data_IF_490587050772
#
_entry.id   IF_490587050772
#
_cell.length_a   1.000
_cell.length_b   1.000
_cell.length_c   1.000
_cell.angle_alpha   90.00
_cell.angle_beta   90.00
_cell.angle_gamma   90.00
#
_symmetry.space_group_name_H-M   'P 1'
#
loop_
_entity.id
_entity.type
_entity.pdbx_description
1 polymer ?
#
# COMPACT_ATOMS: atom_id res chain seq x y z
N UNK A 1 26.41 -24.54 13.22
CA UNK A 1 27.47 -24.17 12.22
C UNK A 1 27.75 -25.63 11.30
N UNK A 2 27.14 -27.14 11.46
CA UNK A 2 27.50 -28.05 11.11
C UNK A 2 26.25 -28.68 9.76
N UNK A 3 25.50 -27.63 9.36
CA UNK A 3 25.16 -27.87 8.19
C UNK A 3 24.86 -27.58 6.89
N UNK A 4 25.59 -26.69 6.56
CA UNK A 4 25.87 -25.81 5.71
C UNK A 4 27.11 -25.98 5.00
N UNK A 5 28.40 -26.25 6.33
CA UNK A 5 29.34 -27.49 5.88
C UNK A 5 29.67 -28.63 5.18
N UNK A 6 28.38 -29.47 5.71
CA UNK A 6 28.55 -30.51 5.19
C UNK A 6 27.51 -30.62 3.40
N UNK A 7 26.33 -29.39 3.55
CA UNK A 7 26.29 -29.15 2.30
C UNK A 7 27.75 -28.84 1.07
N UNK A 8 28.24 -28.64 1.24
CA UNK A 8 29.00 -27.46 0.80
C UNK A 8 30.48 -28.61 0.43
N UNK A 9 30.01 -29.67 1.46
CA UNK A 9 31.42 -30.76 1.19
C UNK A 9 31.11 -32.11 0.10
N UNK A 10 29.39 -32.02 0.49
CA UNK A 10 28.85 -33.08 -0.34
C UNK A 10 28.71 -32.42 -2.21
N UNK A 11 27.87 -31.09 -2.20
CA UNK A 11 28.24 -30.92 -3.54
C UNK A 11 29.30 -30.50 -4.01
N UNK A 12 30.41 -30.12 -3.25
CA UNK A 12 31.83 -30.21 -4.06
C UNK A 12 32.24 -31.82 -4.29
N UNK A 13 32.22 -32.61 -3.35
CA UNK A 13 32.45 -34.43 -3.81
C UNK A 13 31.42 -34.56 -5.05
N UNK A 14 30.43 -34.58 -5.20
CA UNK A 14 29.06 -34.64 -6.51
C UNK A 14 30.17 -33.90 -7.75
N UNK A 15 30.39 -32.67 -7.69
CA UNK A 15 31.30 -31.98 -8.52
C UNK A 15 32.24 -32.54 -8.86
N UNK A 16 33.28 -33.14 -8.10
CA UNK A 16 34.07 -33.70 -8.48
C UNK A 16 34.26 -35.18 -9.21
N UNK A 17 33.23 -35.93 -8.83
CA UNK A 17 32.82 -37.24 -9.29
C UNK A 17 32.48 -36.82 -10.97
N UNK A 18 31.31 -36.15 -10.93
CA UNK A 18 30.54 -35.54 -12.24
C UNK A 18 31.89 -34.97 -13.06
N UNK A 19 32.92 -33.88 -12.96
CA UNK A 19 34.46 -33.90 -13.59
C UNK A 19 34.93 -35.36 -13.98
N UNK A 20 35.08 -36.19 -12.63
CA UNK A 20 35.83 -36.97 -13.47
C UNK A 20 35.21 -38.22 -14.17
N UNK A 21 33.64 -38.43 -14.52
CA UNK A 21 32.93 -39.28 -15.53
C UNK A 21 33.04 -38.63 -16.72
N UNK A 22 32.91 -37.32 -16.72
CA UNK A 22 32.49 -36.29 -17.88
C UNK A 22 33.97 -36.27 -18.87
N UNK A 23 34.99 -36.65 -18.33
CA UNK A 23 36.28 -36.25 -19.37
C UNK A 23 35.96 -34.63 -19.65
N UNK A 24 35.36 -34.20 -18.81
CA UNK A 24 35.23 -32.51 -19.50
C UNK A 24 35.88 -31.55 -18.13
N UNK A 25 37.17 -31.26 -18.88
CA UNK A 25 38.19 -30.68 -18.68
C UNK A 25 37.62 -28.85 -18.10
N UNK A 26 36.60 -28.63 -16.81
CA UNK A 26 36.56 -27.76 -16.17
C UNK A 26 37.06 -26.74 -16.09
N UNK A 27 38.03 -27.05 -15.97
CA UNK A 27 39.49 -26.03 -15.60
C UNK A 27 39.61 -25.61 -17.19
N UNK A 28 39.78 -26.58 -18.43
CA UNK A 28 40.25 -25.84 -19.51
C UNK A 28 38.71 -24.77 -20.23
N UNK A 29 37.62 -25.14 -19.62
CA UNK A 29 36.47 -24.97 -20.11
C UNK A 29 36.21 -23.57 -19.89
N UNK A 30 36.70 -23.10 -18.40
CA UNK A 30 36.37 -21.83 -17.69
C UNK A 30 37.68 -21.60 -18.23
N UNK A 31 38.70 -21.64 -18.24
CA UNK A 31 40.24 -21.04 -18.81
C UNK A 31 39.76 -20.80 -19.98
N UNK A 32 38.86 -21.06 -21.17
CA UNK A 32 38.62 -20.65 -22.23
C UNK A 32 37.74 -19.87 -22.20
N UNK A 33 36.23 -19.89 -21.41
CA UNK A 33 35.36 -18.79 -20.72
C UNK A 33 36.32 -17.55 -20.18
N UNK A 34 37.11 -17.87 -19.47
CA UNK A 34 37.77 -16.79 -18.59
C UNK A 34 38.34 -15.98 -20.24
N UNK A 35 39.54 -16.51 -20.68
CA UNK A 35 39.92 -16.19 -22.01
C UNK A 35 39.50 -15.27 -22.75
N UNK A 36 38.15 -15.64 -23.29
CA UNK A 36 37.56 -15.16 -24.53
C UNK A 36 36.82 -13.81 -23.73
N UNK A 37 36.70 -13.66 -22.10
CA UNK A 37 36.03 -13.11 -21.25
C UNK A 37 37.32 -11.59 -21.07
N UNK A 38 38.43 -12.31 -20.98
CA UNK A 38 39.46 -11.29 -21.02
C UNK A 38 39.73 -10.53 -22.24
N UNK A 39 39.53 -11.06 -23.52
CA UNK A 39 39.51 -10.44 -24.51
C UNK A 39 37.82 -9.53 -24.59
N UNK A 40 36.85 -9.61 -23.80
CA UNK A 40 36.38 -8.69 -23.65
C UNK A 40 36.75 -7.16 -22.81
N UNK A 41 37.09 -6.35 -22.94
CA UNK A 41 37.25 -5.04 -22.48
C UNK A 41 36.15 -4.74 -21.56
N UNK A 42 36.10 -5.96 -20.23
CA UNK A 42 35.23 -5.65 -18.96
C UNK A 42 35.85 -4.35 -18.65
N UNK A 43 36.43 -3.92 -18.34
CA UNK A 43 36.61 -3.09 -17.69
C UNK A 43 36.21 -1.26 -18.39
N UNK A 44 35.67 -1.66 -20.11
CA UNK A 44 35.18 -1.01 -20.87
C UNK A 44 33.44 -1.42 -20.49
N UNK A 45 32.63 -2.33 -20.22
CA UNK A 45 31.38 -2.72 -20.16
C UNK A 45 31.55 -2.17 -18.43
N UNK A 46 32.31 -2.45 -17.88
CA UNK A 46 32.36 -2.26 -16.12
C UNK A 46 32.36 -0.61 -15.68
N UNK A 47 33.09 0.12 -16.63
CA UNK A 47 32.85 1.66 -16.77
C UNK A 47 31.52 2.24 -17.05
N UNK A 48 30.80 1.71 -18.54
CA UNK A 48 29.63 2.19 -19.03
C UNK A 48 28.56 1.72 -18.31
N UNK A 49 28.59 0.60 -18.45
CA UNK A 49 27.45 -0.29 -17.44
C UNK A 49 27.34 0.00 -15.59
N UNK A 50 27.94 -0.11 -15.07
CA UNK A 50 28.39 -0.30 -13.51
C UNK A 50 27.35 1.49 -13.47
N UNK A 51 27.65 2.30 -13.92
CA UNK A 51 26.68 3.93 -13.61
C UNK A 51 25.60 3.79 -14.12
N UNK A 52 25.66 2.81 -15.33
CA UNK A 52 23.96 2.61 -15.63
C UNK A 52 23.04 1.72 -14.71
N UNK A 53 23.57 0.69 -14.18
CA UNK A 53 22.81 -0.41 -13.18
C UNK A 53 22.65 0.14 -11.95
N UNK A 54 23.68 1.27 -11.59
CA UNK A 54 23.50 1.76 -10.33
C UNK A 54 22.60 2.26 -10.31
N UNK A 55 22.48 3.77 -11.78
CA UNK A 55 21.26 4.38 -11.08
C UNK A 55 20.22 3.93 -11.86
N UNK A 56 19.57 3.01 -12.64
CA UNK A 56 18.83 1.77 -12.27
C UNK A 56 18.10 1.06 -10.83
N UNK A 57 18.94 0.89 -10.34
CA UNK A 57 18.66 0.16 -8.90
C UNK A 57 18.20 1.60 -8.07
N UNK A 58 19.21 2.61 -7.94
CA UNK A 58 18.68 3.62 -7.20
C UNK A 58 17.13 4.08 -7.79
N UNK A 59 17.00 4.14 -9.19
CA UNK A 59 15.83 4.56 -9.86
C UNK A 59 14.41 3.68 -9.02
N UNK A 60 15.04 2.38 -9.15
CA UNK A 60 14.07 1.17 -8.76
C UNK A 60 13.60 1.64 -7.08
N UNK A 61 14.45 1.67 -6.35
CA UNK A 61 14.32 2.44 -4.92
C UNK A 61 13.93 2.95 -4.55
N UNK A 62 13.89 4.34 -5.65
CA UNK A 62 13.25 5.43 -5.21
C UNK A 62 11.78 5.70 -5.56
N UNK A 63 11.72 5.12 -6.73
CA UNK A 63 10.45 4.84 -7.17
C UNK A 63 9.36 4.44 -6.68
N UNK A 64 9.60 3.24 -6.02
CA UNK A 64 9.28 1.98 -4.42
C UNK A 64 9.16 2.95 -3.34
N UNK A 65 9.93 3.80 -3.12
CA UNK A 65 9.86 4.57 -1.56
C UNK A 65 8.88 5.67 -1.88
N UNK A 66 8.57 6.10 -3.61
CA UNK A 66 7.46 6.97 -3.91
C UNK A 66 6.02 6.63 -3.68
N UNK A 67 5.88 5.33 -4.17
CA UNK A 67 4.69 4.58 -4.03
C UNK A 67 4.68 4.48 -2.78
N UNK A 68 5.24 3.99 -1.80
CA UNK A 68 4.67 3.93 -0.37
C UNK A 68 4.72 4.91 0.13
N UNK A 69 4.97 6.14 0.19
CA UNK A 69 4.55 7.38 0.32
C UNK A 69 3.12 7.30 -0.17
N UNK A 70 2.59 7.80 -1.37
CA UNK A 70 1.47 7.62 -1.79
C UNK A 70 0.67 6.77 -1.38
N UNK A 71 0.62 5.96 -1.65
CA UNK A 71 -0.14 4.64 -0.80
C UNK A 71 -0.55 4.79 0.82
N UNK A 72 0.32 5.49 1.59
CA UNK A 72 -0.09 5.79 3.21
C UNK A 72 -0.35 7.05 3.22
N UNK A 73 -0.91 8.32 2.19
CA UNK A 73 -1.51 9.40 2.07
C UNK A 73 -2.93 8.68 1.33
N UNK A 74 -3.42 7.53 0.67
CA UNK A 74 -4.26 7.28 0.19
C UNK A 74 -5.34 7.04 1.32
N UNK A 75 -4.13 5.88 2.12
CA UNK A 75 -4.98 5.42 3.38
C UNK A 75 -5.42 6.48 4.64
N UNK A 76 -4.79 7.37 4.62
CA UNK A 76 -5.15 8.53 5.58
C UNK A 76 -6.18 9.10 5.01
N UNK A 77 -6.15 9.47 3.81
CA UNK A 77 -7.81 9.78 3.06
C UNK A 77 -8.95 9.23 3.14
N UNK A 78 -8.56 7.83 2.91
CA UNK A 78 -9.84 6.68 3.08
C UNK A 78 -10.22 6.63 4.49
N UNK A 79 -9.44 6.72 5.31
CA UNK A 79 -9.79 6.45 6.71
C UNK A 79 -10.45 7.84 7.26
N UNK A 80 -9.95 9.01 7.19
CA UNK A 80 -10.92 10.11 7.39
C UNK A 80 -12.08 10.05 6.46
N UNK A 81 -12.41 9.98 5.32
CA UNK A 81 -13.42 9.81 4.96
C UNK A 81 -14.38 8.23 5.49
N UNK A 82 -13.85 7.41 5.54
CA UNK A 82 -14.67 6.35 6.56
C UNK A 82 -15.23 7.23 7.91
N UNK A 83 -14.38 7.94 8.33
CA UNK A 83 -14.61 8.16 10.12
C UNK A 83 -15.39 9.11 9.63
N UNK A 84 -15.49 10.20 8.79
CA UNK A 84 -17.02 10.95 8.57
C UNK A 84 -17.62 10.18 8.24
N UNK A 85 -18.01 9.37 7.28
CA UNK A 85 -19.35 8.83 6.42
C UNK A 85 -19.84 7.89 7.90
N UNK A 86 -19.16 7.22 9.09
CA UNK A 86 -19.88 6.66 9.80
C UNK A 86 -19.91 7.67 10.71
N UNK A 87 -19.51 8.91 10.56
CA UNK A 87 -20.09 9.67 12.13
C UNK A 87 -21.40 10.60 10.98
N UNK A 88 -21.84 10.33 9.59
CA UNK A 88 -22.92 10.88 9.12
C UNK A 88 -23.56 9.85 9.19
N UNK A 89 -23.79 8.72 9.24
CA UNK A 89 -24.54 7.15 9.80
C UNK A 89 -25.22 7.31 10.22
N UNK A 90 -24.16 7.71 11.33
CA UNK A 90 -25.05 7.64 13.22
C UNK A 90 -26.23 8.74 13.32
N UNK A 91 -24.87 10.31 12.53
CA UNK A 91 -26.21 11.41 12.63
C UNK A 91 -27.60 10.96 12.04
N UNK A 92 -27.78 10.70 10.67
CA UNK A 92 -28.86 10.03 10.16
C UNK A 92 -29.77 9.37 10.45
N UNK A 93 -29.05 8.42 11.24
CA UNK A 93 -29.89 7.46 12.37
C UNK A 93 -30.55 7.89 13.24
N UNK A 94 -29.92 9.10 14.26
CA UNK A 94 -30.58 9.13 14.71
C UNK A 94 -31.67 10.44 14.18
N UNK A 95 -31.66 11.30 13.20
CA UNK A 95 -32.19 12.15 13.12
C UNK A 95 -34.11 11.61 12.43
N UNK A 96 -33.45 10.03 11.77
CA UNK A 96 -34.53 9.21 10.86
C UNK A 96 -35.48 8.69 12.41
N UNK A 97 -34.60 7.94 13.42
CA UNK A 97 -34.72 7.41 14.58
C UNK A 97 -36.11 8.91 15.59
N UNK A 98 -35.33 9.83 15.76
CA UNK A 98 -36.17 11.12 16.09
C UNK A 98 -37.68 11.38 14.92
N UNK A 99 -37.50 11.39 14.00
CA UNK A 99 -38.44 11.86 12.93
C UNK A 99 -40.13 10.60 13.15
N UNK A 100 -39.03 9.00 13.08
CA UNK A 100 -40.11 8.07 14.09
C UNK A 100 -41.52 8.41 14.61
N UNK A 101 -40.51 8.97 15.81
CA UNK A 101 -41.53 9.42 17.47
C UNK A 101 -42.06 10.56 16.67
N UNK A 102 -42.05 11.60 16.12
CA UNK A 102 -42.79 12.45 15.46
C UNK A 102 -43.96 11.99 14.63
N UNK A 103 -43.69 10.91 13.75
CA UNK A 103 -44.76 10.14 12.87
C UNK A 103 -45.60 9.71 13.54
N UNK A 104 -45.11 8.90 14.46
CA UNK A 104 -46.03 8.04 15.39
C UNK A 104 -46.91 8.95 16.61
N UNK A 105 -46.30 9.55 16.78
CA UNK A 105 -46.87 11.25 18.00
C UNK A 105 -48.04 11.80 17.00
N UNK A 106 -47.62 11.82 15.55
CA UNK A 106 -48.69 12.33 14.62
C UNK A 106 -49.52 11.71 14.12
N UNK A 107 -49.64 10.10 14.28
CA UNK A 107 -50.44 9.06 14.14
C UNK A 107 -51.35 9.12 15.26
N UNK A 108 -51.19 9.15 16.58
CA UNK A 108 -51.65 9.07 17.80
C UNK A 108 -52.40 9.88 18.46
N UNK A 109 -51.72 11.51 18.01
CA UNK A 109 -52.14 12.73 18.42
C UNK A 109 -52.58 13.63 17.29
N UNK A 110 -53.32 15.07 17.57
CA UNK A 110 -53.03 16.03 16.74
C UNK A 110 -51.74 16.89 17.53
N UNK A 111 -50.42 16.85 16.73
CA UNK A 111 -49.34 17.52 16.60
C UNK A 111 -49.80 19.01 17.29
N UNK A 112 -49.05 19.02 18.51
CA UNK A 112 -49.01 20.57 19.17
C UNK A 112 -47.87 21.74 18.03
N UNK A 113 -48.28 22.90 18.35
CA UNK A 113 -46.99 23.85 17.96
C UNK A 113 -45.93 23.65 18.11
N UNK A 114 -45.59 23.29 19.61
CA UNK A 114 -44.49 22.97 19.81
C UNK A 114 -43.68 21.74 19.57
N UNK A 115 -44.46 20.58 18.94
CA UNK A 115 -44.31 19.20 18.35
C UNK A 115 -43.38 19.91 16.90
N UNK A 116 -44.05 20.55 16.45
CA UNK A 116 -43.64 21.01 15.50
C UNK A 116 -42.35 22.34 15.13
N UNK A 117 -42.28 22.88 16.22
CA UNK A 117 -40.83 23.96 16.14
C UNK A 117 -39.97 22.94 17.26
N UNK A 118 -40.20 22.04 17.61
CA UNK A 118 -39.10 21.00 18.29
C UNK A 118 -38.48 19.97 16.84
N UNK A 119 -39.29 19.90 15.92
CA UNK A 119 -38.93 19.08 14.38
C UNK A 119 -38.10 19.91 13.96
N UNK A 120 -38.62 21.35 13.41
CA UNK A 120 -38.04 22.13 12.81
C UNK A 120 -36.22 22.48 13.59
N UNK A 121 -36.37 22.72 14.74
CA UNK A 121 -35.32 23.07 15.25
C UNK A 121 -34.13 21.41 15.42
N UNK A 122 -34.75 20.33 15.16
CA UNK A 122 -34.10 18.85 15.14
C UNK A 122 -33.59 19.00 13.75
N UNK A 123 -34.41 19.90 12.31
CA UNK A 123 -33.93 19.42 11.36
C UNK A 123 -32.68 20.50 11.26
N UNK A 124 -32.91 21.49 11.82
CA UNK A 124 -31.87 22.48 11.79
C UNK A 124 -30.02 22.43 12.41
N UNK A 125 -30.59 21.74 13.45
CA UNK A 125 -29.20 21.22 14.08
C UNK A 125 -28.25 20.18 13.36
N UNK A 126 -29.68 19.06 13.07
CA UNK A 126 -28.76 18.02 12.02
C UNK A 126 -28.38 18.50 10.86
N UNK A 127 -28.57 19.36 10.10
CA UNK A 127 -28.22 19.64 8.86
C UNK A 127 -26.82 20.65 8.83
N UNK A 128 -26.71 21.43 10.55
CA UNK A 128 -25.43 22.10 10.99
C UNK A 128 -24.57 20.94 11.27
N UNK A 129 -24.82 20.04 11.69
CA UNK A 129 -23.84 18.97 12.05
C UNK A 129 -23.90 18.44 11.21
N UNK A 130 -24.33 17.61 9.93
CA UNK A 130 -23.42 17.22 9.17
C UNK A 130 -22.80 18.57 7.96
N UNK A 131 -23.16 20.05 7.95
CA UNK A 131 -22.48 20.36 6.96
C UNK A 131 -20.64 20.86 7.82
N UNK A 132 -21.24 20.56 9.03
CA UNK A 132 -19.56 20.82 10.14
C UNK A 132 -19.25 19.57 9.76
N UNK A 133 -19.37 18.31 9.12
CA UNK A 133 -18.47 17.13 8.71
C UNK A 133 -17.70 17.46 7.15
N UNK A 134 -18.81 18.00 6.55
CA UNK A 134 -18.49 18.30 5.18
C UNK A 134 -17.43 19.27 5.04
N UNK A 135 -16.98 20.40 5.60
CA UNK A 135 -15.96 21.37 6.03
C UNK A 135 -14.34 21.01 5.62
N UNK A 136 -14.50 19.72 6.68
CA UNK A 136 -12.74 19.42 6.47
C UNK A 136 -12.67 18.08 5.53
N UNK A 137 -13.91 17.83 4.77
CA UNK A 137 -12.94 17.25 3.80
C UNK A 137 -13.22 17.80 2.23
N UNK A 138 -13.43 19.31 2.34
CA UNK A 138 -13.68 20.26 1.44
C UNK A 138 -12.05 20.96 1.49
N UNK A 139 -11.64 21.29 2.74
CA UNK A 139 -10.33 22.01 2.71
C UNK A 139 -9.46 21.27 2.03
N UNK A 140 -9.46 20.01 2.76
CA UNK A 140 -8.23 19.12 2.67
C UNK A 140 -8.26 18.06 1.21
N UNK A 141 -9.26 18.66 -0.01
CA UNK A 141 -9.04 18.48 -1.50
C UNK A 141 -8.99 19.52 -2.13
N UNK A 142 -8.38 21.05 -1.58
CA UNK A 142 -7.51 21.74 -2.25
C UNK A 142 -6.12 22.13 -1.94
#
# INVERSE_FOLDING_TARGET
MGRWTLRAVLFGGVLLVCSFVFDWDYYESIHIFLEELDHFELDEILLMGGPVALGVLLGIVHAKNLKQQQIKLYEQHLETLGQTLHSAQDIINNFLNSIQLYILKAHDQKLDPSDIESLENLIEHTAQRLNHLEKPLLEKNQ
#
